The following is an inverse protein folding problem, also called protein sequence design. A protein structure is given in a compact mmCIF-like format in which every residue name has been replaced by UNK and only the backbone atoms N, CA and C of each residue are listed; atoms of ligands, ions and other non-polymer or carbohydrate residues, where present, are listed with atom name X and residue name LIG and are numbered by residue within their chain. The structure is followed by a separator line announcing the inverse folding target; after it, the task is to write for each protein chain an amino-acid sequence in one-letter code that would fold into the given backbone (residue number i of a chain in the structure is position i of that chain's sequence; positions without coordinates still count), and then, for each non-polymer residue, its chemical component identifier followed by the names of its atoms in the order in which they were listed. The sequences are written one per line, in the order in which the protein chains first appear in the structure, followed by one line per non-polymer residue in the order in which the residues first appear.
data_IF_752412274163
#
_entry.id   IF_752412274163
#
_cell.length_a   1.000
_cell.length_b   1.000
_cell.length_c   1.000
_cell.angle_alpha   90.00
_cell.angle_beta   90.00
_cell.angle_gamma   90.00
#
_symmetry.space_group_name_H-M   'P 1'
#
loop_
_entity.id
_entity.type
_entity.pdbx_description
1 polymer ?
#
# COMPACT_ATOMS: atom_id res chain seq x y z
N UNK A 1 -24.39 9.08 -0.19
CA UNK A 1 -24.08 7.71 0.96
C UNK A 1 -22.86 8.22 1.99
N UNK A 2 -23.20 8.82 3.26
CA UNK A 2 -23.02 8.81 4.06
C UNK A 2 -22.33 7.59 5.08
N UNK A 3 -20.83 6.58 4.57
CA UNK A 3 -20.63 5.59 4.93
C UNK A 3 -20.26 5.52 6.62
N UNK A 4 -19.95 6.90 6.99
CA UNK A 4 -19.73 6.40 8.75
C UNK A 4 -21.10 6.17 9.14
N UNK A 5 -22.03 5.96 8.77
CA UNK A 5 -23.70 5.02 9.56
C UNK A 5 -23.91 3.82 8.62
N UNK A 6 -22.40 3.13 8.34
CA UNK A 6 -23.18 1.86 7.09
C UNK A 6 -23.27 0.81 8.33
N UNK A 7 -24.16 -0.59 8.13
CA UNK A 7 -24.30 -0.91 9.65
C UNK A 7 -23.67 -2.51 9.36
N UNK A 8 -22.48 -2.46 8.67
CA UNK A 8 -21.71 -3.46 8.45
C UNK A 8 -20.52 -2.74 9.57
N UNK A 9 -20.92 -1.50 10.09
CA UNK A 9 -19.29 -0.86 10.93
C UNK A 9 -19.93 -1.03 12.11
N UNK A 10 -19.10 -1.22 13.34
CA UNK A 10 -19.80 -1.66 14.67
C UNK A 10 -19.20 0.01 14.92
N UNK A 11 -20.92 0.89 15.34
CA UNK A 11 -20.63 2.26 15.11
C UNK A 11 -20.57 2.65 14.23
N UNK A 12 -20.50 4.61 14.52
CA UNK A 12 -19.88 5.09 13.46
C UNK A 12 -18.21 5.76 13.90
N UNK A 13 -17.87 5.31 12.43
CA UNK A 13 -16.27 5.35 12.37
C UNK A 13 -15.79 6.52 11.57
N UNK A 14 -14.84 7.41 11.99
CA UNK A 14 -14.04 8.25 10.96
C UNK A 14 -13.56 7.45 10.08
N UNK A 15 -13.17 8.23 8.65
CA UNK A 15 -12.67 7.66 7.28
C UNK A 15 -10.74 6.96 7.81
N UNK A 16 -10.58 7.21 8.59
CA UNK A 16 -9.53 6.76 9.42
C UNK A 16 -9.98 5.24 9.99
N UNK A 17 -10.61 5.21 11.30
CA UNK A 17 -11.05 4.65 11.43
C UNK A 17 -11.77 3.24 10.67
N UNK A 18 -12.08 3.36 9.60
CA UNK A 18 -12.78 2.45 8.80
C UNK A 18 -11.37 2.12 7.93
N UNK A 19 -10.67 2.54 7.56
CA UNK A 19 -9.40 2.04 7.12
C UNK A 19 -8.56 1.44 8.09
N UNK A 20 -8.28 1.83 9.42
CA UNK A 20 -8.08 0.63 10.68
C UNK A 20 -8.63 -0.31 10.91
N UNK A 21 -10.18 -0.09 10.53
CA UNK A 21 -11.07 -1.80 10.45
C UNK A 21 -11.03 -2.82 9.84
N UNK A 22 -10.51 -2.20 8.43
CA UNK A 22 -10.01 -3.05 7.34
C UNK A 22 -8.72 -3.98 7.54
N UNK A 23 -7.72 -3.26 7.83
CA UNK A 23 -6.48 -3.68 8.12
C UNK A 23 -6.46 -4.23 9.35
N UNK A 24 -7.62 -4.79 10.49
CA UNK A 24 -7.60 -5.56 11.38
C UNK A 24 -8.38 -7.47 10.74
N UNK A 25 -9.30 -6.57 9.45
CA UNK A 25 -9.43 -7.84 8.97
C UNK A 25 -8.77 -8.84 7.82
N UNK A 26 -8.23 -8.22 7.75
CA UNK A 26 -6.87 -8.98 6.53
C UNK A 26 -5.49 -8.50 6.56
N UNK A 27 -4.87 -9.55 6.77
CA UNK A 27 -3.43 -9.02 6.68
C UNK A 27 -2.63 -9.18 5.61
N UNK A 28 -3.32 -9.23 4.59
CA UNK A 28 -2.13 -9.45 3.14
C UNK A 28 -2.97 -7.48 2.35
N UNK A 29 -4.50 -7.34 3.13
CA UNK A 29 -4.88 -5.98 2.61
C UNK A 29 -4.05 -4.82 3.79
N UNK A 30 -3.82 -5.07 4.64
CA UNK A 30 -2.94 -4.19 5.62
C UNK A 30 -1.19 -3.76 5.08
N UNK A 31 -0.65 -5.16 5.07
CA UNK A 31 0.62 -5.18 4.30
C UNK A 31 0.48 -4.31 3.13
N UNK A 32 -0.25 -4.71 2.19
CA UNK A 32 -0.79 -4.10 1.01
C UNK A 32 -0.54 -2.85 0.78
N UNK A 33 -1.32 -1.98 1.66
CA UNK A 33 -1.77 -0.84 1.84
C UNK A 33 -0.98 0.06 2.50
N UNK A 34 -0.07 -0.19 3.54
CA UNK A 34 0.99 0.09 4.50
C UNK A 34 2.36 0.48 3.63
N UNK A 35 2.49 -0.35 2.47
CA UNK A 35 3.44 -0.36 1.49
C UNK A 35 2.97 0.63 0.15
N UNK A 36 1.82 0.66 -0.45
CA UNK A 36 1.63 1.45 -0.76
C UNK A 36 1.30 2.62 -0.59
N UNK A 37 1.22 3.26 0.62
CA UNK A 37 1.01 4.46 1.45
C UNK A 37 2.62 4.99 1.75
N UNK A 38 3.72 3.93 1.84
CA UNK A 38 4.95 4.64 2.14
C UNK A 38 5.65 5.08 0.59
N UNK A 39 4.96 4.19 -0.72
CA UNK A 39 5.72 4.64 -1.64
C UNK A 39 5.19 5.50 -1.93
N UNK A 40 4.18 5.76 -1.80
CA UNK A 40 2.75 6.94 -2.20
C UNK A 40 4.03 8.36 -1.35
N UNK A 41 4.42 8.01 -0.22
CA UNK A 41 4.52 9.12 0.56
C UNK A 41 6.43 9.42 0.23
N UNK A 42 7.08 8.49 -0.32
CA UNK A 42 8.08 8.60 -0.78
C UNK A 42 8.42 9.00 -2.38
N UNK A 43 7.24 9.30 -3.10
CA UNK A 43 7.29 9.94 -4.17
C UNK A 43 7.00 11.23 -4.18
N UNK A 44 5.95 11.84 -3.20
CA UNK A 44 5.45 12.67 -2.91
C UNK A 44 6.64 13.53 -1.83
N UNK A 45 7.60 13.07 -1.48
CA UNK A 45 8.82 13.41 -0.93
C UNK A 45 10.13 13.59 -1.77
N UNK A 46 10.06 12.86 -2.84
CA UNK A 46 10.89 12.83 -3.97
C UNK A 46 12.26 12.32 -2.86
N UNK A 47 12.06 11.11 -2.15
CA UNK A 47 12.90 10.54 -1.62
C UNK A 47 13.13 9.29 -2.61
N UNK A 48 14.16 9.51 -2.83
CA UNK A 48 14.56 8.40 -4.20
C UNK A 48 15.12 7.25 -3.53
N UNK A 49 16.02 8.00 -2.36
CA UNK A 49 16.34 6.56 -1.63
C UNK A 49 15.65 5.58 -0.56
N UNK A 50 14.62 6.23 -0.15
CA UNK A 50 13.52 5.24 0.34
C UNK A 50 12.24 4.51 -0.48
N UNK A 51 12.01 5.27 -1.65
CA UNK A 51 11.72 4.74 -2.88
C UNK A 51 12.10 3.47 -3.41
N UNK A 52 13.77 3.48 -3.47
CA UNK A 52 14.44 2.17 -3.81
C UNK A 52 14.77 1.38 -3.00
N UNK A 53 14.53 1.21 -1.65
CA UNK A 53 14.33 0.36 -0.66
C UNK A 53 13.24 -0.44 -0.36
N UNK A 54 12.10 0.31 -0.37
CA UNK A 54 11.10 0.05 -0.27
C UNK A 54 10.58 -0.80 -1.75
N UNK A 55 10.61 -0.44 -2.98
CA UNK A 55 10.29 -1.85 -3.92
C UNK A 55 11.12 -3.08 -3.64
N UNK A 56 12.70 -3.14 -3.47
CA UNK A 56 13.52 -4.31 -3.15
C UNK A 56 12.93 -4.78 -2.01
N UNK A 57 12.40 -4.56 -0.98
CA UNK A 57 12.09 -5.05 0.24
C UNK A 57 10.86 -6.12 -0.43
N UNK A 58 11.18 -7.05 0.36
CA UNK A 58 10.32 -8.62 0.22
C UNK A 58 9.40 -8.76 1.36
N UNK A 59 8.37 -8.05 0.61
CA UNK A 59 7.16 -8.86 1.98
C UNK A 59 6.41 -9.89 1.81
N UNK A 60 6.22 -10.56 2.26
CA UNK A 60 5.30 -12.04 2.32
C UNK A 60 3.75 -12.05 1.64
N UNK A 61 3.47 -11.32 2.70
CA UNK A 61 1.92 -10.98 2.47
C UNK A 61 1.47 -9.82 1.87
N UNK A 62 2.32 -9.63 0.81
CA UNK A 62 1.66 -8.03 -0.05
C UNK A 62 0.80 -9.14 -1.43
N UNK A 63 -0.51 -8.30 -2.08
CA UNK A 63 -1.35 -8.67 -3.15
C UNK A 63 -0.38 -9.04 -4.25
N UNK A 64 -1.09 -10.39 -4.68
CA UNK A 64 -0.07 -10.28 -6.64
C UNK A 64 -0.70 -9.24 -7.26
N UNK A 65 -0.91 -8.44 -7.56
CA UNK A 65 -1.36 -7.40 -7.86
C UNK A 65 0.10 -6.47 -8.36
N UNK A 66 0.19 -5.98 -6.49
CA UNK A 66 1.22 -5.12 -6.11
C UNK A 66 2.50 -5.45 -6.35
N UNK A 67 2.81 -6.78 -5.80
CA UNK A 67 4.02 -7.94 -6.22
C UNK A 67 4.59 -7.46 -7.93
N UNK A 68 2.93 -7.87 -8.70
CA UNK A 68 3.59 -7.85 -10.13
C UNK A 68 3.68 -6.27 -10.56
N UNK A 69 3.29 -5.28 -10.10
CA UNK A 69 3.54 -3.70 -10.17
C UNK A 69 4.81 -3.33 -9.77
N UNK A 70 5.17 -4.02 -9.20
CA UNK A 70 6.62 -3.49 -8.12
C UNK A 70 7.86 -4.53 -9.59
N UNK A 71 7.27 -5.70 -9.79
CA UNK A 71 8.31 -6.40 -10.40
C UNK A 71 8.43 -5.52 -11.89
N UNK A 72 7.51 -5.25 -12.55
CA UNK A 72 7.31 -4.59 -13.57
C UNK A 72 7.97 -2.66 -13.64
N UNK A 73 7.60 -2.78 -12.33
CA UNK A 73 8.46 -1.19 -11.94
C UNK A 73 10.21 -1.30 -12.21
N UNK A 74 10.37 -2.39 -11.13
CA UNK A 74 11.77 -2.98 -11.34
C UNK A 74 12.73 -3.30 -12.22
N UNK A 75 12.02 -3.75 -13.38
CA UNK A 75 11.97 -4.29 -14.76
C UNK A 75 12.42 -2.83 -15.62
N UNK A 76 11.91 -1.84 -15.48
CA UNK A 76 11.65 -1.09 -16.21
C UNK A 76 12.64 -0.24 -15.56
N UNK A 77 13.46 0.12 -14.38
CA UNK A 77 14.56 0.68 -13.88
C UNK A 77 15.74 -0.28 -14.42
N UNK A 78 16.06 -1.29 -14.56
CA UNK A 78 16.82 -1.78 -15.12
C UNK A 78 17.11 -1.91 -16.79
N UNK A 79 16.36 -1.35 -17.32
CA UNK A 79 15.81 -1.78 -18.82
C UNK A 79 16.48 -0.52 -19.10
N UNK A 80 16.11 1.05 -18.48
CA UNK A 80 16.97 2.08 -19.07
C UNK A 80 18.37 2.53 -18.06
N UNK A 81 19.19 1.51 -17.67
CA UNK A 81 20.20 1.91 -17.13
C UNK A 81 20.92 1.10 -17.89
N UNK A 82 21.01 0.54 -19.17
CA UNK A 82 21.64 -0.11 -20.17
C UNK A 82 21.68 1.35 -21.20
#
# INVERSE_FOLDING_TARGET
FDYRYHRLFNGQKSSRGIIDYFMTLDVEFKETYELAQQLLIALQHKNSPAYQSLIQTKKPFVSSQLKRSLKNIKQAFTCNRK
#
